data_IF_864698387351
#
_entry.id   IF_864698387351
#
_cell.length_a   1.000
_cell.length_b   1.000
_cell.length_c   1.000
_cell.angle_alpha   90.00
_cell.angle_beta   90.00
_cell.angle_gamma   90.00
#
_symmetry.space_group_name_H-M   'P 1'
#
loop_
_entity.id
_entity.type
_entity.pdbx_description
1 polymer ?
#
# COMPACT_ATOMS: atom_id res chain seq x y z
N UNK A 1 10.69 -4.15 -4.69
CA UNK A 1 9.38 -2.52 -4.19
C UNK A 1 9.85 -2.25 -3.33
N UNK A 2 10.64 -2.91 -1.99
CA UNK A 2 11.03 -1.86 -1.26
C UNK A 2 12.13 -1.43 -1.03
N UNK A 3 13.36 -1.78 -1.73
CA UNK A 3 14.92 -0.82 -1.58
C UNK A 3 15.09 -0.25 -3.25
N UNK A 4 14.16 -0.24 -3.83
CA UNK A 4 13.91 0.05 -5.30
C UNK A 4 13.61 2.03 -4.96
N UNK A 5 14.70 2.71 -5.91
CA UNK A 5 14.65 4.07 -5.30
C UNK A 5 12.96 4.54 -6.36
N UNK A 6 13.00 3.87 -7.49
CA UNK A 6 12.05 4.19 -7.93
C UNK A 6 10.54 3.77 -7.02
N UNK A 7 10.45 2.41 -6.57
CA UNK A 7 8.92 2.08 -5.84
C UNK A 7 9.06 3.38 -4.39
N UNK A 8 10.59 3.99 -3.67
CA UNK A 8 10.66 4.78 -2.65
C UNK A 8 10.00 6.14 -3.07
N UNK A 9 10.16 6.58 -4.24
CA UNK A 9 9.93 7.82 -4.69
C UNK A 9 8.22 7.68 -4.57
N UNK A 10 7.39 6.77 -5.28
CA UNK A 10 6.13 5.81 -5.26
C UNK A 10 5.25 6.32 -3.73
N UNK A 11 6.03 6.18 -2.86
CA UNK A 11 5.19 6.05 -1.36
C UNK A 11 5.62 7.37 -0.78
N UNK A 12 6.84 7.97 -1.22
CA UNK A 12 7.03 9.49 -1.25
C UNK A 12 6.09 10.11 -1.08
N UNK A 13 6.15 10.15 -2.87
CA UNK A 13 4.48 10.77 -3.42
C UNK A 13 3.11 10.23 -2.45
N UNK A 14 2.87 9.35 -1.64
CA UNK A 14 1.78 9.06 -1.02
C UNK A 14 1.47 9.64 0.66
N UNK A 15 0.56 10.09 1.23
CA UNK A 15 -0.04 9.94 2.39
C UNK A 15 1.03 9.49 3.40
N UNK A 16 1.11 8.04 3.45
CA UNK A 16 1.69 6.75 4.57
C UNK A 16 3.12 7.27 4.46
N UNK A 17 3.90 7.69 3.41
CA UNK A 17 5.00 7.79 3.18
C UNK A 17 5.72 6.31 2.98
N UNK A 18 7.26 6.46 3.22
CA UNK A 18 8.21 4.78 2.91
C UNK A 18 7.15 4.01 4.64
N UNK A 19 6.93 2.85 4.04
CA UNK A 19 6.43 1.89 5.18
C UNK A 19 7.40 1.43 6.22
N UNK A 20 6.87 0.79 7.17
CA UNK A 20 7.73 0.76 8.08
C UNK A 20 8.42 -0.73 7.78
N UNK A 21 9.63 -0.65 7.85
CA UNK A 21 10.59 -2.13 7.31
C UNK A 21 11.65 -2.39 8.50
N UNK A 22 11.47 -4.09 9.42
CA UNK A 22 12.11 -4.52 10.22
C UNK A 22 13.41 -4.54 9.91
N UNK A 23 14.41 -4.46 10.58
CA UNK A 23 15.57 -5.09 9.87
C UNK A 23 16.17 -6.55 9.07
N UNK A 24 15.50 -7.25 10.10
CA UNK A 24 14.96 -8.50 9.40
C UNK A 24 13.78 -9.21 8.60
N UNK A 25 13.01 -8.36 7.76
CA UNK A 25 12.34 -9.12 6.91
C UNK A 25 12.91 -9.89 5.90
N UNK A 26 12.54 -11.33 5.66
CA UNK A 26 13.15 -12.08 4.65
C UNK A 26 12.34 -12.23 3.38
N UNK A 27 11.06 -11.46 3.22
CA UNK A 27 10.40 -11.60 2.61
C UNK A 27 9.32 -10.58 2.16
N UNK A 28 8.60 -10.23 1.34
CA UNK A 28 7.68 -8.98 0.52
C UNK A 28 6.60 -9.58 1.80
N UNK A 29 6.01 -10.86 2.30
CA UNK A 29 4.97 -11.04 3.05
C UNK A 29 4.93 -10.86 3.88
N UNK A 30 6.67 -11.07 4.71
CA UNK A 30 6.87 -10.57 6.44
C UNK A 30 6.61 -9.02 6.42
N UNK A 31 7.25 -8.20 5.23
CA UNK A 31 7.18 -6.80 5.41
C UNK A 31 6.04 -6.40 5.22
N UNK A 32 4.35 -6.81 4.43
CA UNK A 32 3.73 -6.38 4.40
C UNK A 32 2.49 -6.78 5.40
N UNK A 33 2.61 -7.93 6.31
CA UNK A 33 2.64 -8.45 8.10
C UNK A 33 2.64 -7.70 8.56
N UNK A 34 3.72 -6.68 8.62
CA UNK A 34 4.46 -5.99 9.63
C UNK A 34 3.41 -4.64 9.60
N UNK A 35 3.41 -4.15 8.34
CA UNK A 35 2.15 -3.36 8.30
C UNK A 35 0.60 -3.18 9.33
N UNK A 36 0.31 -4.82 9.70
CA UNK A 36 -0.93 -4.99 9.96
C UNK A 36 -0.40 -4.66 11.62
N UNK A 37 0.43 -4.51 12.31
CA UNK A 37 0.86 -4.30 13.78
C UNK A 37 1.59 -3.06 13.54
N UNK A 38 1.54 -2.23 12.72
CA UNK A 38 1.80 -0.49 12.84
C UNK A 38 0.89 0.33 12.13
N UNK A 39 0.49 -0.25 10.93
CA UNK A 39 -0.75 0.91 10.81
C UNK A 39 -2.16 0.67 10.95
N UNK A 40 -2.82 1.60 11.14
CA UNK A 40 -4.29 1.88 11.27
C UNK A 40 -4.87 0.58 9.75
N UNK A 41 -6.26 0.54 9.97
CA UNK A 41 -6.86 -0.10 8.62
C UNK A 41 -7.31 0.90 7.47
N UNK A 42 -6.98 1.87 7.62
CA UNK A 42 -7.30 2.76 6.54
C UNK A 42 -5.74 2.98 5.76
N UNK A 43 -4.56 3.10 6.34
CA UNK A 43 -3.29 3.27 6.17
C UNK A 43 -3.07 1.76 5.38
N UNK A 44 -3.28 1.04 6.14
CA UNK A 44 -3.21 -0.58 5.69
C UNK A 44 -3.54 -0.82 4.61
N UNK A 45 -4.79 -0.46 4.16
CA UNK A 45 -5.84 -0.54 3.15
C UNK A 45 -5.07 0.27 1.59
N UNK A 46 -4.68 1.61 1.90
CA UNK A 46 -4.35 2.52 1.21
C UNK A 46 -2.58 1.93 0.84
N UNK A 47 -1.83 1.40 1.75
CA UNK A 47 -0.63 0.98 1.55
C UNK A 47 -0.64 -0.44 0.62
N UNK A 48 -1.74 -1.43 0.76
CA UNK A 48 -2.02 -2.59 -0.19
C UNK A 48 -2.41 -1.86 -2.09
N UNK A 49 -3.12 -0.77 -1.95
CA UNK A 49 -3.56 -0.18 -3.32
C UNK A 49 -2.68 0.11 -4.21
N UNK A 50 -1.34 0.92 -3.38
CA UNK A 50 -0.25 1.62 -3.67
C UNK A 50 0.64 0.47 -3.90
N UNK A 51 0.88 -0.40 -2.99
CA UNK A 51 1.66 -1.38 -3.92
C UNK A 51 1.47 -2.46 -4.45
N UNK A 52 -0.03 -2.64 -5.02
CA UNK A 52 -1.09 -2.82 -6.15
C UNK A 52 -0.37 -2.20 -7.32
N UNK A 53 -0.44 -1.06 -7.32
CA UNK A 53 0.03 -0.10 -8.60
C UNK A 53 1.69 0.15 -8.91
N UNK A 54 1.81 -0.19 -7.86
CA UNK A 54 3.42 -0.23 -8.27
C UNK A 54 4.09 -1.78 -8.91
N UNK A 55 3.11 -2.76 -8.05
CA UNK A 55 3.48 -4.41 -9.09
C UNK A 55 2.72 -3.93 -10.98
N UNK A 56 1.90 -3.32 -10.97
CA UNK A 56 0.89 -3.06 -12.03
C UNK A 56 2.05 -2.35 -12.99
N UNK A 57 2.86 -1.28 -12.46
CA UNK A 57 3.98 -0.52 -13.04
C UNK A 57 4.83 -1.27 -13.57
N UNK A 58 5.37 -2.09 -12.76
CA UNK A 58 6.43 -3.31 -13.16
C UNK A 58 6.36 -4.18 -14.13
N UNK A 59 5.36 -4.86 -14.03
CA UNK A 59 4.58 -5.76 -14.88
C UNK A 59 4.19 -5.05 -16.11
N UNK A 60 3.47 -3.50 -16.43
CA UNK A 60 3.71 -2.79 -17.60
C UNK A 60 5.02 -2.85 -18.36
N UNK A 61 6.07 -2.29 -17.30
CA UNK A 61 7.28 -2.39 -17.76
C UNK A 61 8.12 -3.60 -18.37
N UNK A 62 7.61 -4.92 -18.10
CA UNK A 62 7.99 -5.89 -18.31
C UNK A 62 7.52 -6.49 -19.38
N UNK A 63 6.50 -6.72 -19.61
CA UNK A 63 5.06 -7.10 -20.76
C UNK A 63 5.19 -5.73 -22.10
N UNK A 64 5.07 -4.78 -21.64
CA UNK A 64 4.81 -3.49 -22.58
C UNK A 64 6.08 -2.50 -22.85
N UNK A 65 7.22 -2.38 -22.26
CA UNK A 65 8.02 -1.51 -22.40
C UNK A 65 7.77 -0.14 -21.72
N UNK A 66 6.19 0.03 -21.22
CA UNK A 66 6.29 1.47 -20.65
C UNK A 66 6.16 1.92 -18.82
N UNK A 67 7.02 2.92 -19.00
CA UNK A 67 7.36 3.17 -17.65
C UNK A 67 6.71 4.04 -17.07
N UNK A 68 5.43 4.14 -16.40
CA UNK A 68 4.65 5.85 -15.91
C UNK A 68 5.88 6.20 -14.93
N UNK A 69 5.55 7.29 -14.43
CA UNK A 69 6.21 8.13 -13.74
C UNK A 69 5.84 7.95 -12.17
N UNK A 70 6.55 8.22 -11.21
CA UNK A 70 6.11 7.67 -9.91
C UNK A 70 4.73 7.92 -8.95
N UNK A 71 5.01 9.67 -9.40
CA UNK A 71 3.83 10.28 -9.21
C UNK A 71 2.22 9.98 -10.11
N UNK A 72 2.68 9.46 -11.04
CA UNK A 72 0.83 9.33 -11.80
C UNK A 72 0.64 7.31 -11.29
N UNK A 73 1.79 6.47 -10.76
CA UNK A 73 1.54 5.48 -9.67
C UNK A 73 1.09 5.17 -8.60
N UNK A 74 1.55 6.27 -8.19
CA UNK A 74 1.21 7.17 -6.64
C UNK A 74 -0.76 7.37 -6.71
N UNK A 75 -0.67 8.71 -7.52
CA UNK A 75 -2.26 9.11 -7.67
C UNK A 75 -2.99 7.71 -7.89
N UNK A 76 -2.56 6.90 -8.88
CA UNK A 76 -3.09 5.67 -9.25
C UNK A 76 -3.83 5.01 -7.98
N UNK A 77 -2.58 4.61 -7.28
CA UNK A 77 -3.01 3.71 -5.77
C UNK A 77 -3.83 4.98 -4.91
N UNK A 78 -3.82 5.60 -4.78
CA UNK A 78 -4.96 6.79 -4.15
C UNK A 78 -6.28 6.76 -4.44
N UNK A 79 -6.15 7.14 -5.50
CA UNK A 79 -7.40 7.07 -6.62
C UNK A 79 -8.39 5.45 -6.25
N UNK A 80 -7.42 4.61 -6.31
CA UNK A 80 -8.10 3.27 -6.05
C UNK A 80 -8.63 3.12 -4.37
N UNK A 81 -7.53 3.31 -3.26
CA UNK A 81 -8.36 3.61 -2.21
C UNK A 81 -9.33 4.56 -1.86
N UNK A 82 -9.16 5.67 -2.41
CA UNK A 82 -10.66 6.86 -2.50
C UNK A 82 -11.62 6.35 -2.56
N UNK A 83 -11.36 5.37 -3.91
CA UNK A 83 -12.82 4.30 -4.62
C UNK A 83 -13.41 3.19 -3.78
N UNK A 84 -12.49 2.61 -2.53
CA UNK A 84 -12.87 2.35 -1.78
C UNK A 84 -13.87 2.41 -0.70
N UNK A 85 -12.65 3.96 -0.32
CA UNK A 85 -13.97 4.71 0.82
C UNK A 85 -15.08 4.69 0.23
N UNK A 86 -15.44 5.44 -1.19
CA UNK A 86 -16.60 5.47 -1.53
C UNK A 86 -17.40 4.32 -1.31
N UNK A 87 -17.16 2.80 -1.63
CA UNK A 87 -17.83 1.88 -1.85
C UNK A 87 -17.84 1.08 -0.97
N UNK A 88 -17.35 0.71 -0.15
CA UNK A 88 -16.97 0.13 1.47
C UNK A 88 -17.90 0.59 2.17
N UNK A 89 -18.89 0.23 2.71
CA UNK A 89 -19.76 0.72 3.61
C UNK A 89 -19.31 0.81 4.63
N UNK A 90 -19.57 1.93 5.35
CA UNK A 90 -18.71 1.51 6.85
C UNK A 90 -18.56 0.88 7.87
N UNK A 91 -19.22 -0.13 7.80
CA UNK A 91 -19.24 -1.57 8.51
C UNK A 91 -18.45 -2.44 8.07
N UNK A 92 -18.10 -2.47 7.07
CA UNK A 92 -16.65 -3.29 6.69
C UNK A 92 -15.15 -3.38 7.53
N UNK A 93 -14.97 -1.95 8.06
CA UNK A 93 -13.91 -2.18 9.16
C UNK A 93 -14.25 -2.25 10.39
N UNK A 94 -15.52 -2.37 10.55
CA UNK A 94 -15.98 -2.92 12.12
C UNK A 94 -15.48 -4.10 12.84
N UNK A 95 -14.18 -4.23 12.73
CA UNK A 95 -13.55 -5.30 13.29
C UNK A 95 -12.58 -5.01 14.55
N UNK A 96 -12.88 -3.48 15.27
CA UNK A 96 -12.33 -3.18 16.30
C UNK A 96 -13.52 -2.77 17.30
N UNK A 97 -14.76 -3.72 17.73
CA UNK A 97 -15.19 -3.20 18.95
C UNK A 97 -15.28 -4.81 19.76
N UNK A 98 -14.40 -5.83 19.46
CA UNK A 98 -14.20 -7.07 20.18
C UNK A 98 -12.70 -7.42 20.86
N UNK A 99 -12.08 -6.08 20.93
CA UNK A 99 -10.57 -6.49 21.69
C UNK A 99 -10.56 -5.63 22.72
N UNK A 100 -11.45 -5.20 23.25
CA UNK A 100 -10.93 -4.76 24.66
C UNK A 100 -12.16 -4.76 26.12
N UNK A 101 -12.31 -6.07 26.43
CA UNK A 101 -13.27 -6.28 27.71
C UNK A 101 -12.75 -8.20 28.17
N UNK A 102 -11.75 -8.13 28.41
CA UNK A 102 -11.10 -9.11 29.34
C UNK A 102 -10.32 -8.62 30.07
#
# INVERSE_FOLDING_TARGET
MRDCAFAKCVWLATPIGIPPSPPYVLSMLDWIQSWTSHLNPSNFALGLMVLWAIWGARNNRLWNDCTDSPDVIAARGLSWWQELQRVAPAHFWGFSKHFSRE
#
